data_IF_401083049414
#
_entry.id   IF_401083049414
#
_cell.length_a   1.000
_cell.length_b   1.000
_cell.length_c   1.000
_cell.angle_alpha   90.00
_cell.angle_beta   90.00
_cell.angle_gamma   90.00
#
_symmetry.space_group_name_H-M   'P 1'
#
loop_
_entity.id
_entity.type
_entity.pdbx_description
1 polymer ?
#
# COMPACT_ATOMS: atom_id res chain seq x y z
N UNK A 1 2.92 45.20 0.19
CA UNK A 1 1.34 44.60 -0.13
C UNK A 1 1.28 43.15 -0.93
N UNK A 2 2.63 42.49 -1.43
CA UNK A 2 2.99 40.87 -1.90
C UNK A 2 2.85 40.09 -0.60
N UNK A 3 3.27 39.99 -0.04
CA UNK A 3 3.17 38.90 1.45
C UNK A 3 1.91 38.94 1.82
N UNK A 4 0.89 39.46 1.70
CA UNK A 4 -0.50 39.36 2.57
C UNK A 4 -0.85 38.76 1.20
N UNK A 5 -0.77 38.84 0.09
CA UNK A 5 -1.25 38.08 -1.19
C UNK A 5 -0.76 36.83 -1.48
N UNK A 6 0.28 36.57 -1.48
CA UNK A 6 0.65 35.18 -1.03
C UNK A 6 0.55 34.13 0.28
N UNK A 7 0.23 34.85 1.04
CA UNK A 7 -0.05 34.38 2.14
C UNK A 7 -1.99 34.19 2.56
N UNK A 8 -2.51 35.19 1.78
CA UNK A 8 -3.85 35.09 1.71
C UNK A 8 -4.38 34.12 0.70
N UNK A 9 -3.98 33.80 -0.49
CA UNK A 9 -3.96 32.91 -1.46
C UNK A 9 -3.51 31.02 -0.80
N UNK A 10 -2.53 31.32 0.31
CA UNK A 10 -2.53 29.81 0.88
C UNK A 10 -3.24 29.33 2.03
N UNK A 11 -4.11 30.52 2.83
CA UNK A 11 -4.52 30.35 3.89
C UNK A 11 -6.37 30.59 3.81
N UNK A 12 -6.77 31.53 2.76
CA UNK A 12 -7.46 32.12 2.94
C UNK A 12 -8.60 31.08 1.91
N UNK A 13 -10.08 31.33 2.46
CA UNK A 13 -11.11 30.90 1.17
C UNK A 13 -11.23 31.66 -0.13
N UNK A 14 -11.86 31.30 -0.97
CA UNK A 14 -12.04 31.84 -2.52
C UNK A 14 -12.94 33.23 -2.21
N UNK A 15 -14.01 33.14 -1.70
CA UNK A 15 -14.67 34.26 -0.92
C UNK A 15 -13.77 35.57 -0.09
N UNK A 16 -13.11 34.86 1.21
CA UNK A 16 -11.98 35.65 1.24
C UNK A 16 -10.94 36.43 0.76
N UNK A 17 -10.45 35.72 -0.03
CA UNK A 17 -9.04 35.80 -1.01
C UNK A 17 -9.35 37.03 -1.80
N UNK A 18 -10.90 37.08 -2.62
CA UNK A 18 -11.75 38.01 -3.47
C UNK A 18 -11.79 39.24 -2.97
N UNK A 19 -12.26 39.10 -1.29
CA UNK A 19 -12.60 40.59 -0.75
C UNK A 19 -10.80 41.09 -0.72
N UNK A 20 -9.86 40.18 0.08
CA UNK A 20 -8.47 40.46 -0.08
C UNK A 20 -7.75 41.45 -1.02
N UNK A 21 -8.13 40.99 -2.25
CA UNK A 21 -7.75 41.16 -3.72
C UNK A 21 -8.60 42.59 -4.29
N UNK A 22 -9.91 42.86 -3.46
CA UNK A 22 -10.80 44.12 -3.73
C UNK A 22 -9.90 45.00 -2.95
N UNK A 23 -9.45 44.67 -1.80
CA UNK A 23 -8.76 45.96 -0.94
C UNK A 23 -7.41 46.10 -1.32
N UNK A 24 -6.67 45.24 -1.81
CA UNK A 24 -5.03 45.35 -2.66
C UNK A 24 -5.63 46.05 -3.61
N UNK A 25 -6.33 46.01 -4.82
CA UNK A 25 -6.74 46.58 -5.64
C UNK A 25 -7.68 48.30 -5.74
N UNK A 26 -7.85 48.73 -4.27
CA UNK A 26 -8.17 49.87 -4.01
C UNK A 26 -7.31 50.76 -3.59
N UNK A 27 -6.20 49.74 -3.02
CA UNK A 27 -4.83 50.53 -2.36
C UNK A 27 -4.08 51.10 -3.59
N UNK A 28 -3.67 50.20 -4.23
CA UNK A 28 -3.22 49.92 -6.21
C UNK A 28 -3.42 51.13 -6.82
N UNK A 29 -5.01 51.43 -6.39
CA UNK A 29 -5.89 52.55 -7.52
C UNK A 29 -5.35 54.11 -6.58
N UNK A 30 -5.27 54.09 -5.22
CA UNK A 30 -5.09 55.37 -4.67
C UNK A 30 -3.44 55.08 -4.51
N UNK A 31 -2.37 54.90 -4.69
CA UNK A 31 -1.01 54.71 -4.74
C UNK A 31 -0.73 55.54 -6.43
N UNK A 32 -1.42 54.99 -7.65
CA UNK A 32 -1.60 55.45 -8.99
C UNK A 32 -1.61 56.37 -9.11
N UNK A 33 -2.76 56.97 -8.47
CA UNK A 33 -3.55 58.05 -8.57
C UNK A 33 -2.65 59.10 -7.56
N UNK A 34 -2.04 58.93 -6.83
CA UNK A 34 -0.96 59.81 -6.00
C UNK A 34 0.01 60.06 -6.88
N UNK A 35 0.39 59.47 -8.13
CA UNK A 35 1.68 59.08 -8.39
C UNK A 35 2.94 58.12 -7.99
N UNK A 36 2.49 57.88 -6.97
CA UNK A 36 3.38 56.94 -5.96
C UNK A 36 4.01 55.59 -6.43
N UNK A 37 3.19 55.04 -7.63
CA UNK A 37 3.47 53.17 -8.06
C UNK A 37 3.81 53.90 -9.23
N UNK A 38 5.35 53.03 -9.46
CA UNK A 38 5.47 52.76 -10.78
C UNK A 38 4.84 51.76 -11.68
N UNK A 39 4.94 51.40 -12.86
CA UNK A 39 4.54 50.32 -13.81
C UNK A 39 4.71 49.07 -13.29
N UNK A 40 5.94 49.08 -12.47
CA UNK A 40 6.40 48.17 -12.68
C UNK A 40 5.78 47.01 -11.07
N UNK A 41 5.30 47.97 -10.23
CA UNK A 41 4.68 47.80 -8.75
C UNK A 41 3.53 46.96 -9.23
N UNK A 42 2.71 47.58 -10.15
CA UNK A 42 1.07 47.38 -10.67
C UNK A 42 1.54 45.89 -11.41
N UNK A 43 2.52 45.38 -12.39
CA UNK A 43 2.94 44.65 -13.08
C UNK A 43 3.30 43.39 -11.71
N UNK A 44 3.83 43.35 -10.77
CA UNK A 44 4.43 42.41 -9.76
C UNK A 44 2.75 41.86 -8.95
N UNK A 45 2.15 43.11 -8.49
CA UNK A 45 1.33 42.83 -7.86
C UNK A 45 -0.48 42.05 -8.92
N UNK A 46 -0.14 42.36 -9.67
CA UNK A 46 -0.82 41.92 -10.91
C UNK A 46 -0.66 40.39 -10.93
N UNK A 47 0.45 39.80 -11.26
CA UNK A 47 1.05 38.88 -11.48
C UNK A 47 0.88 37.84 -10.23
N UNK A 48 1.39 38.32 -8.74
CA UNK A 48 1.01 37.81 -7.78
C UNK A 48 -0.60 37.21 -7.31
N UNK A 49 -1.71 38.58 -7.67
CA UNK A 49 -2.72 37.80 -7.47
C UNK A 49 -3.23 37.19 -8.33
N UNK A 50 -3.13 36.90 -9.52
CA UNK A 50 -3.31 36.12 -10.43
C UNK A 50 -2.53 34.62 -10.03
N UNK A 51 -1.27 34.44 -9.73
CA UNK A 51 -1.20 33.07 -9.49
C UNK A 51 -1.64 32.82 -8.17
N UNK A 52 -1.88 33.50 -6.84
CA UNK A 52 -2.59 33.52 -5.76
C UNK A 52 -4.23 32.58 -6.36
N UNK A 53 -5.14 33.61 -7.30
CA UNK A 53 -6.63 32.85 -8.15
C UNK A 53 -6.28 31.37 -7.77
N UNK A 54 -5.19 31.53 -9.08
CA UNK A 54 -4.91 29.90 -9.88
C UNK A 54 -4.33 29.11 -8.67
N UNK A 55 -3.59 29.12 -7.97
CA UNK A 55 -3.39 28.63 -6.70
C UNK A 55 -4.96 27.84 -5.46
N UNK A 56 -5.39 29.35 -5.45
CA UNK A 56 -6.75 28.80 -4.53
C UNK A 56 -7.77 28.15 -5.85
N UNK A 57 -8.15 28.34 -6.89
CA UNK A 57 -8.85 27.64 -7.74
C UNK A 57 -8.33 26.52 -7.99
N UNK A 58 -7.39 25.85 -7.82
CA UNK A 58 -6.70 24.26 -8.25
C UNK A 58 -7.01 23.62 -6.69
N UNK A 59 -6.56 24.26 -5.42
CA UNK A 59 -7.21 23.47 -4.41
C UNK A 59 -8.91 23.27 -4.61
N UNK A 60 -9.89 24.06 -4.67
CA UNK A 60 -10.83 24.27 -4.81
C UNK A 60 -11.51 23.53 -4.86
N UNK A 61 -10.85 22.82 -6.62
CA UNK A 61 -11.14 21.58 -7.66
C UNK A 61 -11.22 20.39 -7.20
N UNK A 62 -9.56 19.98 -5.83
CA UNK A 62 -9.07 19.14 -5.60
C UNK A 62 -10.18 18.61 -4.14
N UNK A 63 -11.41 19.43 -3.80
CA UNK A 63 -11.47 19.04 -2.86
C UNK A 63 -10.98 19.19 -1.12
N UNK A 64 -9.51 19.44 -1.20
CA UNK A 64 -8.65 19.51 -0.16
C UNK A 64 -8.27 20.53 0.08
N UNK A 65 -8.94 20.99 1.56
CA UNK A 65 -8.52 22.20 2.23
C UNK A 65 -7.24 21.46 3.18
N UNK A 66 -6.03 22.60 2.81
CA UNK A 66 -4.92 22.60 3.64
C UNK A 66 -4.64 21.72 5.16
N UNK A 67 -5.06 22.00 5.99
CA UNK A 67 -4.35 21.04 7.01
C UNK A 67 -5.68 19.88 7.40
N UNK A 68 -6.83 19.95 6.99
CA UNK A 68 -7.65 18.97 6.50
C UNK A 68 -7.48 17.60 5.74
N UNK A 69 -7.15 18.39 4.73
CA UNK A 69 -6.70 17.53 3.82
C UNK A 69 -5.39 16.30 4.42
N UNK A 70 -4.41 17.09 4.83
CA UNK A 70 -3.36 16.05 5.33
C UNK A 70 -3.85 15.51 6.68
N UNK A 71 -4.91 15.99 7.39
CA UNK A 71 -5.33 15.02 8.38
C UNK A 71 -6.36 13.97 7.99
N UNK A 72 -6.87 13.98 6.81
CA UNK A 72 -7.58 13.24 6.53
C UNK A 72 -6.86 12.49 5.92
N UNK A 73 -5.61 12.52 4.77
CA UNK A 73 -4.88 11.79 4.05
C UNK A 73 -3.98 10.60 5.57
N UNK A 74 -3.70 11.28 6.71
CA UNK A 74 -3.20 10.77 7.84
C UNK A 74 -4.23 9.49 8.00
N UNK A 75 -5.02 10.11 8.48
CA UNK A 75 -6.44 9.42 9.04
C UNK A 75 -6.47 8.19 8.15
N UNK A 76 -6.88 7.97 6.73
CA UNK A 76 -6.83 7.20 5.80
C UNK A 76 -5.48 6.45 5.64
N UNK A 77 -4.46 6.44 6.04
CA UNK A 77 -2.82 5.75 6.08
C UNK A 77 -3.29 4.96 7.26
N UNK A 78 -3.59 5.75 8.58
CA UNK A 78 -4.13 4.82 9.91
C UNK A 78 -4.47 3.66 10.02
N UNK A 79 -6.35 3.63 8.80
CA UNK A 79 -6.88 2.88 8.76
C UNK A 79 -6.29 2.01 7.80
N UNK A 80 -5.43 2.54 6.42
CA UNK A 80 -5.07 1.07 5.84
C UNK A 80 -4.14 0.46 6.52
N UNK A 81 -3.42 0.89 7.23
CA UNK A 81 -2.32 0.83 8.08
C UNK A 81 -2.85 -0.23 9.62
N UNK A 82 -3.63 0.01 9.78
CA UNK A 82 -4.73 -0.70 10.99
C UNK A 82 -5.01 -2.09 10.43
N UNK A 83 -5.80 -1.96 9.15
CA UNK A 83 -6.56 -2.86 7.74
C UNK A 83 -5.01 -4.04 7.76
N UNK A 84 -3.78 -3.38 7.47
CA UNK A 84 -2.52 -4.66 7.78
C UNK A 84 -1.96 -4.96 8.46
N UNK A 85 -3.19 -5.15 9.65
CA UNK A 85 -2.16 -5.72 11.02
C UNK A 85 -3.31 -6.98 11.34
N UNK A 86 -2.16 -8.43 11.47
CA UNK A 86 -3.09 -9.20 11.88
C UNK A 86 -3.80 -9.20 13.11
N UNK A 87 -4.34 -10.19 13.05
CA UNK A 87 -5.66 -10.27 14.53
C UNK A 87 -4.42 -11.28 15.77
N UNK A 88 -4.76 -10.43 16.45
CA UNK A 88 -3.74 -11.43 17.84
C UNK A 88 -4.45 -12.75 17.50
N UNK A 89 -3.51 -13.93 17.21
CA UNK A 89 -3.43 -15.09 17.14
C UNK A 89 -3.95 -16.07 18.69
N UNK A 90 -4.16 -16.82 18.80
CA UNK A 90 -4.41 -17.60 19.75
C UNK A 90 -2.98 -18.13 20.47
N UNK A 91 -2.67 -19.20 21.70
CA UNK A 91 -1.87 -19.32 22.24
C UNK A 91 -1.12 -20.69 21.27
N UNK A 92 0.23 -20.56 21.08
CA UNK A 92 0.88 -21.15 19.88
C UNK A 92 1.22 -20.85 18.78
N UNK A 93 0.97 -19.68 18.53
CA UNK A 93 0.67 -19.02 16.79
C UNK A 93 1.59 -17.52 17.31
N UNK A 94 1.76 -17.12 16.11
CA UNK A 94 2.69 -16.08 16.75
C UNK A 94 2.64 -14.88 14.82
N UNK A 95 2.40 -13.72 14.71
CA UNK A 95 2.71 -13.12 13.26
C UNK A 95 3.03 -12.00 13.52
N UNK A 96 3.53 -11.49 12.36
CA UNK A 96 4.32 -10.11 12.12
C UNK A 96 4.22 -9.71 10.69
N UNK A 97 3.82 -8.10 10.80
CA UNK A 97 3.67 -7.53 9.36
C UNK A 97 4.63 -6.68 9.20
N UNK A 98 5.08 -6.31 8.24
CA UNK A 98 5.42 -5.29 7.24
C UNK A 98 5.80 -4.59 6.56
N UNK A 99 4.69 -3.41 6.53
CA UNK A 99 4.60 -2.56 4.98
C UNK A 99 5.68 -1.25 4.82
N UNK A 100 5.70 -1.39 3.66
CA UNK A 100 7.37 0.13 3.91
C UNK A 100 6.74 0.66 2.08
N UNK A 101 5.95 1.60 2.58
CA UNK A 101 5.90 2.31 1.04
C UNK A 101 7.50 2.94 0.24
N UNK A 102 7.08 3.07 -1.11
CA UNK A 102 8.81 3.54 -1.56
C UNK A 102 9.09 5.10 -1.84
N UNK A 103 10.28 5.45 -0.93
CA UNK A 103 10.58 6.97 -1.39
C UNK A 103 10.23 7.84 -0.62
N UNK A 104 9.68 6.79 0.66
CA UNK A 104 9.32 7.37 1.70
C UNK A 104 7.71 7.97 1.91
N UNK A 105 6.69 7.79 0.74
CA UNK A 105 5.22 7.81 0.33
C UNK A 105 4.67 7.68 1.66
N UNK A 106 3.28 8.32 1.86
CA UNK A 106 2.69 7.89 3.11
C UNK A 106 2.13 6.86 2.84
N UNK A 107 2.18 6.28 1.22
CA UNK A 107 0.76 5.43 0.92
C UNK A 107 1.96 4.28 -0.13
N UNK A 108 1.85 3.18 -0.42
CA UNK A 108 1.63 2.04 -0.89
C UNK A 108 0.91 1.23 -2.02
N UNK A 109 0.96 0.77 -3.30
CA UNK A 109 0.14 -0.37 -3.98
C UNK A 109 0.46 -1.36 -3.11
N UNK A 110 0.92 -1.86 -2.23
CA UNK A 110 1.26 -3.21 -1.36
C UNK A 110 0.01 -3.11 -0.10
N UNK A 111 -0.78 -4.03 -0.11
CA UNK A 111 -1.55 -4.17 1.59
C UNK A 111 -1.79 -5.43 1.62
N UNK A 112 -2.61 -5.65 2.94
CA UNK A 112 -2.74 -6.96 3.70
C UNK A 112 -3.83 -6.84 3.87
N UNK A 113 -4.55 -8.10 3.81
CA UNK A 113 -5.71 -7.90 4.52
C UNK A 113 -6.26 -9.40 5.19
N UNK A 114 -6.67 -9.41 6.44
CA UNK A 114 -6.55 -10.44 7.10
C UNK A 114 -8.28 -10.64 7.72
N UNK A 115 -8.77 -12.15 8.34
CA UNK A 115 -10.00 -12.72 8.86
C UNK A 115 -9.42 -13.46 9.57
N UNK A 116 -9.88 -13.81 11.21
CA UNK A 116 -9.98 -14.71 12.17
C UNK A 116 -11.38 -14.49 12.68
N UNK A 117 -12.17 -16.08 12.42
CA UNK A 117 -12.68 -16.34 13.27
C UNK A 117 -12.67 -16.58 14.43
N UNK A 118 -11.51 -17.43 15.21
CA UNK A 118 -10.65 -17.98 16.51
C UNK A 118 -10.18 -19.25 15.99
N UNK A 119 -10.93 -19.78 15.21
CA UNK A 119 -10.45 -21.57 14.68
C UNK A 119 -9.85 -21.50 13.46
N UNK A 120 -10.30 -20.38 12.62
CA UNK A 120 -9.01 -20.15 10.94
C UNK A 120 -8.54 -18.79 10.91
N UNK A 121 -7.58 -18.87 10.21
CA UNK A 121 -7.04 -17.35 9.92
C UNK A 121 -7.03 -17.67 8.10
N UNK A 122 -7.30 -16.57 7.95
CA UNK A 122 -7.21 -15.53 6.51
C UNK A 122 -6.55 -14.58 6.32
N UNK A 123 -5.43 -14.63 5.30
CA UNK A 123 -4.74 -13.68 4.82
C UNK A 123 -4.34 -13.67 3.57
N UNK A 124 -4.52 -12.24 3.03
CA UNK A 124 -4.06 -11.80 1.75
C UNK A 124 -3.55 -10.68 1.91
N UNK A 125 -1.67 -10.96 0.74
CA UNK A 125 -0.95 -10.21 0.49
C UNK A 125 -1.10 -9.79 -0.79
N UNK A 126 -1.20 -8.28 -1.20
CA UNK A 126 -1.34 -7.82 -2.46
C UNK A 126 -0.79 -6.98 -2.85
N UNK A 127 -0.34 -6.92 -3.83
CA UNK A 127 0.36 -5.56 -4.75
C UNK A 127 -0.35 -5.32 -6.36
N UNK A 128 -0.59 -3.96 -6.34
CA UNK A 128 -1.34 -3.04 -6.79
C UNK A 128 -0.56 -2.63 -8.30
N UNK A 129 -0.73 -3.12 -9.59
CA UNK A 129 0.72 -3.02 -10.03
C UNK A 129 0.80 -0.94 -10.80
N UNK A 130 1.77 -0.20 -10.82
CA UNK A 130 1.43 0.96 -10.93
C UNK A 130 2.44 1.72 -9.37
N UNK A 131 2.68 2.79 -9.95
CA UNK A 131 3.32 3.83 -8.63
C UNK A 131 2.67 4.57 -8.17
N UNK A 132 3.11 5.57 -6.70
CA UNK A 132 2.32 7.07 -6.74
C UNK A 132 1.33 6.62 -6.42
N UNK A 133 0.51 7.92 -5.97
CA UNK A 133 -0.65 8.48 -5.73
C UNK A 133 -2.04 7.53 -6.31
N UNK A 134 -1.89 7.36 -7.82
CA UNK A 134 -3.09 6.57 -8.26
C UNK A 134 -3.07 4.87 -7.71
N UNK A 135 -1.79 3.97 -7.65
CA UNK A 135 -1.48 2.90 -7.18
C UNK A 135 -2.13 2.90 -5.71
N UNK A 136 -1.87 3.73 -5.11
CA UNK A 136 -2.13 4.23 -3.62
C UNK A 136 -3.55 3.87 -3.72
N UNK A 137 -4.48 5.19 -4.41
CA UNK A 137 -5.39 5.34 -4.08
C UNK A 137 -6.27 3.81 -4.72
N UNK A 138 -6.03 3.15 -5.73
CA UNK A 138 -6.16 1.90 -6.15
C UNK A 138 -6.54 0.75 -4.79
N UNK A 139 -4.72 0.61 -4.53
CA UNK A 139 -4.71 -0.52 -3.16
C UNK A 139 -5.51 -0.09 -2.07
N UNK A 140 -6.11 0.98 -2.01
CA UNK A 140 -6.85 2.13 -0.69
C UNK A 140 -8.48 1.46 -0.62
N UNK A 141 -8.78 1.20 -2.18
CA UNK A 141 -10.28 0.69 -2.44
C UNK A 141 -10.52 -0.49 -2.60
N UNK A 142 -9.14 -1.59 -3.38
CA UNK A 142 -8.97 -2.73 -3.11
C UNK A 142 -8.84 -3.49 -1.65
N UNK A 143 -8.47 -2.91 -1.20
CA UNK A 143 -8.03 -3.23 0.74
C UNK A 143 -9.60 -3.10 1.53
N UNK A 144 -10.15 -2.47 1.32
CA UNK A 144 -11.35 -2.13 1.10
C UNK A 144 -12.18 -3.36 0.95
N UNK A 145 -12.25 -3.18 -0.30
CA UNK A 145 -13.50 -4.50 -0.76
C UNK A 145 -12.68 -5.96 -0.39
N UNK A 146 -11.43 -6.10 -0.70
CA UNK A 146 -11.37 -7.84 -0.11
C UNK A 146 -11.20 -7.71 1.10
N UNK A 147 -10.92 -6.96 2.03
CA UNK A 147 -11.11 -6.89 3.12
C UNK A 147 -13.07 -7.43 3.81
N UNK A 148 -13.95 -6.93 2.80
CA UNK A 148 -15.06 -7.41 3.15
C UNK A 148 -15.67 -8.53 2.40
N UNK A 149 -14.96 -9.52 1.73
CA UNK A 149 -14.92 -10.91 0.72
C UNK A 149 -13.99 -11.67 1.52
N UNK A 150 -12.90 -11.38 2.12
CA UNK A 150 -12.15 -12.54 2.77
C UNK A 150 -12.74 -12.73 4.14
N UNK A 151 -12.72 -14.36 4.25
CA UNK A 151 -13.94 -15.23 5.24
C UNK A 151 -15.23 -14.80 4.67
N UNK A 152 -15.97 -13.78 4.35
CA UNK A 152 -17.61 -14.20 3.77
C UNK A 152 -17.69 -14.89 2.74
N UNK A 153 -16.73 -15.11 1.82
CA UNK A 153 -16.94 -16.73 0.93
C UNK A 153 -15.82 -17.90 1.46
N UNK A 154 -16.21 -19.02 0.87
CA UNK A 154 -15.24 -19.89 1.18
C UNK A 154 -14.14 -19.69 0.29
N UNK A 155 -12.80 -20.30 1.64
CA UNK A 155 -11.43 -19.84 0.71
C UNK A 155 -10.86 -19.57 -0.75
N UNK A 156 -11.74 -21.08 -1.82
CA UNK A 156 -11.43 -21.45 -2.78
C UNK A 156 -12.03 -20.07 -3.53
N UNK A 157 -13.19 -19.55 -3.04
CA UNK A 157 -14.01 -18.34 -3.88
C UNK A 157 -13.11 -16.81 -3.99
N UNK A 158 -12.01 -16.71 -2.66
CA UNK A 158 -11.72 -15.35 -2.40
C UNK A 158 -11.34 -14.98 -3.65
N UNK A 159 -10.18 -15.37 -4.50
CA UNK A 159 -9.02 -15.09 -5.55
C UNK A 159 -10.37 -14.70 -7.10
N UNK A 160 -11.50 -15.44 -7.09
CA UNK A 160 -12.49 -15.40 -8.13
C UNK A 160 -13.16 -14.21 -7.67
N UNK A 161 -13.45 -14.18 -6.93
CA UNK A 161 -14.39 -12.94 -6.16
C UNK A 161 -13.60 -12.05 -6.46
N UNK A 162 -12.75 -11.13 -5.81
CA UNK A 162 -11.74 -10.33 -6.14
C UNK A 162 -11.55 -9.80 -7.58
N UNK A 163 -11.40 -11.00 -8.10
CA UNK A 163 -11.18 -11.01 -9.76
C UNK A 163 -12.28 -10.53 -10.55
N UNK A 164 -13.33 -10.87 -10.17
CA UNK A 164 -14.42 -10.36 -10.71
C UNK A 164 -14.89 -8.87 -9.92
N UNK A 165 -14.47 -8.48 -8.84
CA UNK A 165 -14.38 -7.37 -8.52
C UNK A 165 -13.59 -6.04 -9.18
N UNK A 166 -12.24 -6.54 -9.22
CA UNK A 166 -11.53 -5.78 -10.14
C UNK A 166 -11.98 -5.80 -11.85
N UNK A 167 -12.41 -6.49 -12.55
CA UNK A 167 -13.11 -6.88 -13.30
C UNK A 167 -14.36 -5.73 -13.83
N UNK A 168 -14.99 -5.44 -12.86
CA UNK A 168 -16.55 -4.52 -12.81
C UNK A 168 -15.63 -2.89 -13.33
N UNK A 169 -14.38 -2.48 -12.81
CA UNK A 169 -13.98 -1.42 -13.42
C UNK A 169 -13.61 -0.98 -14.41
N UNK A 170 -12.93 0.04 -15.04
CA UNK A 170 -12.23 0.27 -16.31
C UNK A 170 -11.52 -0.86 -16.70
N UNK A 171 -11.38 -1.52 -17.80
CA UNK A 171 -10.43 -2.24 -18.11
C UNK A 171 -8.76 -1.54 -18.75
N UNK A 172 -8.63 -0.45 -17.83
CA UNK A 172 -7.66 0.48 -18.46
C UNK A 172 -6.48 0.55 -16.73
N UNK A 173 -7.65 -0.20 -15.53
CA UNK A 173 -7.14 -0.22 -14.14
C UNK A 173 -5.62 -0.81 -14.06
N UNK A 174 -4.78 -1.59 -14.80
CA UNK A 174 -3.68 -2.58 -14.50
C UNK A 174 -4.01 -3.99 -13.92
N UNK A 175 -3.22 -4.38 -13.77
CA UNK A 175 -3.52 -5.51 -13.09
C UNK A 175 -2.90 -5.83 -11.50
N UNK A 176 -3.36 -7.02 -11.14
CA UNK A 176 -2.93 -7.10 -9.67
C UNK A 176 -2.39 -8.52 -9.06
N UNK A 177 -1.61 -8.47 -8.42
CA UNK A 177 -0.95 -9.96 -7.78
C UNK A 177 -1.23 -10.00 -6.52
N UNK A 178 -1.86 -11.52 -6.09
CA UNK A 178 -2.21 -11.46 -4.82
C UNK A 178 -1.51 -13.11 -4.18
N UNK A 179 -1.18 -12.89 -3.44
CA UNK A 179 -1.38 -14.26 -2.53
C UNK A 179 -2.00 -14.55 -1.10
N UNK A 180 -2.87 -15.64 -1.08
CA UNK A 180 -4.04 -16.20 0.13
C UNK A 180 -3.73 -17.21 0.41
N UNK A 181 -3.30 -17.42 1.64
CA UNK A 181 -3.37 -17.95 2.87
C UNK A 181 -4.20 -18.23 3.76
N UNK A 182 -4.67 -19.53 3.80
CA UNK A 182 -5.88 -20.12 4.72
C UNK A 182 -5.62 -21.01 6.08
N UNK A 183 -5.39 -20.98 7.24
CA UNK A 183 -4.79 -21.85 7.87
C UNK A 183 -5.57 -22.04 8.72
N UNK A 184 -6.07 -23.10 9.43
CA UNK A 184 -6.82 -23.83 11.02
C UNK A 184 -5.64 -24.17 12.02
N UNK A 185 -5.90 -23.03 12.95
CA UNK A 185 -5.28 -23.25 13.64
C UNK A 185 -5.06 -24.01 14.73
N UNK A 186 -6.06 -24.91 14.98
CA UNK A 186 -5.95 -26.09 16.09
C UNK A 186 -5.38 -27.26 15.23
N UNK A 187 -5.12 -27.90 14.09
CA UNK A 187 -4.25 -28.88 13.17
C UNK A 187 -3.08 -27.75 12.66
N UNK A 188 -3.32 -26.78 12.52
CA UNK A 188 -2.09 -26.02 11.17
C UNK A 188 -2.06 -26.20 9.85
N UNK A 189 -3.29 -27.13 9.31
CA UNK A 189 -3.51 -27.06 8.10
C UNK A 189 -3.77 -26.13 7.57
N UNK A 190 -2.55 -26.14 6.33
CA UNK A 190 -3.25 -24.50 5.39
C UNK A 190 -3.45 -24.76 3.91
N UNK A 191 -4.16 -24.00 3.26
CA UNK A 191 -4.17 -23.92 2.01
C UNK A 191 -3.17 -22.73 1.21
N UNK A 192 -2.55 -22.46 0.07
CA UNK A 192 -2.12 -21.20 0.38
C UNK A 192 -2.60 -21.28 -1.66
N UNK A 193 -3.44 -20.01 -2.30
CA UNK A 193 -3.26 -19.63 -3.30
C UNK A 193 -2.49 -18.34 -3.84
N UNK A 194 -1.87 -18.66 -4.90
CA UNK A 194 -1.33 -17.56 -5.88
C UNK A 194 -2.01 -17.25 -6.93
N UNK A 195 -2.28 -15.56 -7.03
CA UNK A 195 -2.21 -15.40 -8.26
C UNK A 195 -1.42 -14.35 -9.07
N UNK A 196 -0.39 -15.01 -9.46
CA UNK A 196 0.92 -14.19 -10.22
C UNK A 196 1.67 -13.77 -9.15
N UNK A 197 1.49 -14.09 -7.91
CA UNK A 197 2.39 -13.46 -6.93
C UNK A 197 3.87 -14.24 -7.07
N UNK A 198 4.86 -13.41 -6.13
CA UNK A 198 5.92 -14.51 -5.76
C UNK A 198 5.64 -15.59 -4.59
N UNK A 199 6.42 -16.97 -4.79
CA UNK A 199 5.88 -17.82 -4.39
C UNK A 199 6.67 -17.58 -2.79
N UNK A 200 5.42 -18.02 -2.00
CA UNK A 200 5.62 -18.42 -0.36
C UNK A 200 6.84 -19.12 -0.28
N UNK A 201 7.50 -18.46 0.91
CA UNK A 201 8.24 -19.68 1.47
C UNK A 201 8.04 -20.07 3.03
N UNK A 202 7.69 -21.52 3.02
CA UNK A 202 7.77 -22.51 4.41
C UNK A 202 9.33 -22.50 4.59
N UNK A 203 9.37 -22.40 6.10
CA UNK A 203 10.15 -22.85 7.28
C UNK A 203 10.04 -23.95 7.67
N UNK A 204 9.90 -25.30 7.34
CA UNK A 204 10.50 -26.64 8.22
C UNK A 204 11.36 -26.98 9.41
N UNK A 205 11.24 -26.86 10.37
CA UNK A 205 11.65 -26.97 11.70
C UNK A 205 12.16 -28.48 11.48
N UNK A 206 12.04 -29.48 10.85
CA UNK A 206 12.46 -30.89 11.35
C UNK A 206 13.65 -30.63 10.16
N UNK A 207 14.03 -30.25 8.98
CA UNK A 207 14.83 -30.21 8.28
C UNK A 207 15.58 -28.72 8.01
N UNK A 208 15.24 -27.81 9.17
CA UNK A 208 15.63 -26.16 8.97
C UNK A 208 16.29 -25.72 8.22
N UNK A 209 15.03 -25.84 6.81
CA UNK A 209 15.11 -25.22 5.72
C UNK A 209 13.75 -24.44 4.99
N UNK A 210 14.47 -23.38 4.52
CA UNK A 210 13.31 -22.94 3.83
C UNK A 210 13.13 -23.36 2.67
N UNK A 211 11.79 -23.88 1.91
CA UNK A 211 11.44 -24.28 0.45
C UNK A 211 9.77 -23.28 0.21
N UNK A 212 10.46 -23.21 -0.90
CA UNK A 212 9.62 -21.96 -1.67
C UNK A 212 7.91 -22.62 -2.36
N UNK A 213 6.79 -21.99 -1.93
CA UNK A 213 5.71 -22.97 -2.34
C UNK A 213 5.80 -23.75 -3.63
N UNK A 214 4.99 -23.62 -4.43
CA UNK A 214 4.71 -24.42 -5.57
C UNK A 214 3.25 -23.76 -5.91
N UNK A 215 2.80 -23.13 -5.21
CA UNK A 215 1.16 -22.41 -5.66
C UNK A 215 1.23 -21.95 -6.85
N UNK A 216 0.33 -21.89 -7.79
CA UNK A 216 0.51 -21.28 -8.79
C UNK A 216 -0.79 -20.42 -9.44
N UNK A 217 -1.01 -19.33 -9.63
CA UNK A 217 -2.47 -18.94 -10.66
C UNK A 217 -1.95 -17.87 -11.21
N UNK A 218 -3.19 -17.47 -12.24
CA UNK A 218 -3.04 -16.26 -13.25
C UNK A 218 -3.06 -14.78 -12.08
N UNK A 219 -2.53 -14.15 -12.41
CA UNK A 219 -2.46 -12.22 -12.19
C UNK A 219 -4.29 -12.15 -12.12
N UNK A 220 -4.40 -11.25 -11.57
CA UNK A 220 -5.98 -10.99 -11.48
C UNK A 220 -6.25 -9.51 -11.83
N UNK A 221 -7.53 -9.66 -12.40
CA UNK A 221 -7.83 -8.78 -13.60
C UNK A 221 -7.85 -8.70 -15.06
N UNK A 222 -7.06 -9.35 -15.51
CA UNK A 222 -6.62 -10.16 -16.66
C UNK A 222 -7.53 -10.69 -17.22
N UNK A 223 -7.82 -11.84 -16.92
CA UNK A 223 -9.01 -12.60 -17.20
C UNK A 223 -10.30 -12.65 -17.01
N UNK A 224 -11.49 -12.75 -18.02
CA UNK A 224 -12.71 -12.76 -17.61
C UNK A 224 -12.98 -13.76 -16.13
N UNK A 225 -13.04 -14.68 -16.39
CA UNK A 225 -13.28 -15.73 -15.53
C UNK A 225 -11.92 -16.48 -14.93
N UNK A 226 -12.04 -16.59 -13.49
CA UNK A 226 -9.95 -17.03 -13.13
C UNK A 226 -11.13 -18.39 -12.75
N UNK A 227 -11.97 -18.81 -12.35
CA UNK A 227 -12.16 -20.25 -12.25
C UNK A 227 -12.54 -20.89 -13.38
N UNK A 228 -12.64 -20.80 -14.60
CA UNK A 228 -12.17 -21.06 -16.07
C UNK A 228 -11.23 -21.48 -16.35
N UNK A 229 -9.61 -21.21 -14.86
CA UNK A 229 -8.18 -21.25 -15.29
C UNK A 229 -7.88 -22.25 -14.30
N UNK A 230 -7.38 -23.49 -14.81
CA UNK A 230 -6.92 -24.01 -13.87
C UNK A 230 -5.97 -23.53 -12.42
N UNK A 231 -6.42 -23.46 -11.41
CA UNK A 231 -5.39 -22.53 -10.12
C UNK A 231 -4.65 -24.25 -9.38
N UNK A 232 -3.40 -23.97 -9.03
CA UNK A 232 -2.42 -24.91 -8.54
C UNK A 232 -2.32 -24.21 -6.98
N UNK A 233 -3.51 -24.82 -6.00
CA UNK A 233 -3.16 -24.43 -5.01
C UNK A 233 -1.93 -25.10 -4.12
N UNK A 234 -1.35 -24.87 -2.53
CA UNK A 234 -0.84 -25.83 -2.32
C UNK A 234 -1.19 -25.89 -0.70
N UNK A 235 -1.10 -27.32 -0.31
CA UNK A 235 -1.75 -27.51 1.23
C UNK A 235 -0.77 -28.52 1.62
N UNK A 236 -0.85 -27.96 2.58
CA UNK A 236 -0.09 -28.95 3.80
C UNK A 236 -0.10 -28.61 5.13
N UNK A 237 0.65 -29.17 6.63
CA UNK A 237 0.14 -28.79 7.85
C UNK A 237 1.50 -28.00 8.35
N UNK A 238 1.63 -26.69 9.31
CA UNK A 238 2.22 -26.11 9.54
C UNK A 238 2.48 -26.99 11.08
N UNK A 239 3.87 -27.35 11.42
CA UNK A 239 4.15 -27.81 12.72
C UNK A 239 4.63 -27.25 13.48
N UNK A 240 4.79 -27.28 14.81
CA UNK A 240 5.44 -26.37 15.79
C UNK A 240 6.65 -25.85 15.83
N UNK A 241 7.00 -25.19 15.96
CA UNK A 241 8.28 -24.25 15.59
C UNK A 241 8.62 -24.03 13.86
N UNK A 242 7.14 -24.66 13.13
CA UNK A 242 7.38 -23.88 11.24
C UNK A 242 6.70 -22.50 11.45
N UNK A 243 7.44 -21.81 10.14
CA UNK A 243 6.64 -20.36 9.74
C UNK A 243 6.44 -20.74 8.28
N UNK A 244 5.70 -19.79 8.08
CA UNK A 244 5.29 -18.91 6.14
C UNK A 244 5.60 -17.96 6.12
N UNK A 245 6.16 -17.15 5.67
CA UNK A 245 6.45 -15.94 4.57
C UNK A 245 6.20 -15.62 3.59
N UNK A 246 5.35 -14.68 3.45
CA UNK A 246 4.91 -14.07 1.85
C UNK A 246 5.30 -12.83 1.89
N UNK A 247 5.81 -12.45 0.56
CA UNK A 247 6.38 -10.82 0.42
C UNK A 247 5.90 -10.68 -1.07
N UNK A 248 6.39 -9.27 -1.44
CA UNK A 248 6.00 -8.73 -2.41
C UNK A 248 7.36 -8.76 -3.35
N UNK A 249 7.10 -8.69 -4.53
CA UNK A 249 8.59 -8.03 -5.14
C UNK A 249 9.56 -7.28 -5.07
N UNK A 250 8.92 -6.17 -4.33
CA UNK A 250 9.72 -4.81 -4.09
C UNK A 250 10.57 -5.33 -2.93
N UNK A 251 10.30 -6.65 -2.35
CA UNK A 251 11.40 -7.17 -1.42
C UNK A 251 12.44 -7.58 -1.96
N UNK A 252 12.09 -8.10 -2.84
CA UNK A 252 13.30 -9.20 -3.89
C UNK A 252 13.72 -9.24 -5.36
N UNK A 253 13.00 -8.30 -5.64
CA UNK A 253 13.14 -7.84 -6.99
C UNK A 253 14.52 -6.16 -7.22
N UNK A 254 15.31 -6.34 -7.87
CA UNK A 254 16.54 -4.99 -8.46
C UNK A 254 16.27 -5.10 -9.56
N UNK A 255 16.42 -3.85 -9.75
CA UNK A 255 16.71 -3.19 -11.53
C UNK A 255 17.70 -3.94 -12.24
N UNK A 256 17.35 -4.86 -13.02
CA UNK A 256 18.45 -5.32 -14.15
C UNK A 256 18.89 -6.69 -13.69
N UNK A 257 18.89 -7.29 -12.23
CA UNK A 257 18.92 -8.94 -11.52
C UNK A 257 17.60 -9.45 -11.69
N UNK A 258 17.82 -11.01 -11.81
CA UNK A 258 16.48 -12.35 -11.69
C UNK A 258 16.23 -11.85 -10.19
N UNK A 259 14.93 -12.10 -10.54
CA UNK A 259 14.00 -12.14 -8.89
C UNK A 259 14.33 -13.31 -8.28
N UNK A 260 15.08 -14.24 -9.11
CA UNK A 260 15.33 -15.89 -8.06
C UNK A 260 16.67 -15.53 -7.49
N UNK A 261 17.73 -14.68 -7.45
CA UNK A 261 18.57 -14.15 -7.31
C UNK A 261 18.19 -13.44 -5.68
N UNK A 262 17.47 -12.46 -5.52
CA UNK A 262 16.31 -11.54 -4.73
C UNK A 262 16.21 -13.05 -3.96
N UNK A 263 14.94 -14.14 -4.40
CA UNK A 263 14.37 -14.88 -3.45
C UNK A 263 15.41 -15.54 -2.94
N UNK A 264 16.48 -15.86 -3.50
CA UNK A 264 17.76 -16.99 -3.04
C UNK A 264 18.23 -16.14 -1.77
N UNK A 265 18.49 -15.10 -1.97
CA UNK A 265 19.04 -13.81 -0.65
C UNK A 265 18.17 -13.61 0.10
N UNK A 266 17.11 -13.69 -0.08
CA UNK A 266 15.48 -13.32 1.31
C UNK A 266 15.64 -14.78 2.23
N UNK A 267 15.62 -15.97 1.52
CA UNK A 267 15.90 -16.85 2.32
C UNK A 267 16.90 -17.38 3.27
N UNK A 268 18.40 -16.83 2.57
CA UNK A 268 19.55 -16.78 3.12
C UNK A 268 19.45 -16.03 4.37
N UNK A 269 19.02 -14.71 4.73
CA UNK A 269 18.59 -13.45 5.55
C UNK A 269 17.97 -14.42 6.18
N UNK A 270 16.69 -14.94 5.92
CA UNK A 270 15.66 -15.69 6.60
C UNK A 270 15.78 -16.27 7.64
N UNK A 271 17.27 -17.38 7.32
CA UNK A 271 17.91 -18.12 8.57
C UNK A 271 18.38 -17.82 9.57
N UNK A 272 18.68 -16.42 9.88
CA UNK A 272 18.95 -15.21 10.77
C UNK A 272 17.62 -14.95 12.03
N UNK A 273 16.22 -15.28 11.11
CA UNK A 273 15.06 -15.10 11.95
C UNK A 273 14.41 -16.66 12.81
N UNK A 274 15.22 -17.67 12.29
CA UNK A 274 15.05 -18.86 12.56
C UNK A 274 16.07 -18.73 13.84
N UNK A 275 17.50 -18.15 14.24
CA UNK A 275 18.18 -18.34 15.11
C UNK A 275 17.89 -17.38 15.93
N UNK A 276 16.99 -16.51 15.89
CA UNK A 276 16.62 -15.19 16.62
C UNK A 276 14.93 -15.65 17.16
N UNK A 277 14.27 -16.39 16.71
CA UNK A 277 13.07 -16.87 16.86
C UNK A 277 12.21 -15.59 16.29
N UNK A 278 11.70 -15.49 15.48
CA UNK A 278 10.44 -15.08 14.50
C UNK A 278 9.92 -13.80 15.00
N UNK A 279 10.00 -13.78 16.79
CA UNK A 279 9.08 -12.30 16.98
C UNK A 279 9.53 -11.47 17.07
N UNK A 280 10.71 -10.79 16.14
CA UNK A 280 11.54 -9.60 16.21
C UNK A 280 12.39 -9.19 15.08
N UNK A 281 12.35 -10.45 13.94
CA UNK A 281 13.28 -10.16 12.83
C UNK A 281 12.87 -9.40 11.73
N UNK A 282 11.30 -9.74 11.70
CA UNK A 282 10.46 -9.54 10.31
C UNK A 282 11.16 -8.37 9.90
N UNK A 283 11.31 -7.15 10.84
CA UNK A 283 11.97 -5.61 10.08
C UNK A 283 12.84 -5.84 10.00
N UNK A 284 13.78 -6.36 10.79
CA UNK A 284 15.01 -6.16 10.36
C UNK A 284 15.74 -7.03 8.93
N UNK A 285 14.82 -8.33 8.57
CA UNK A 285 14.64 -8.95 7.28
C UNK A 285 14.40 -7.82 6.38
N UNK A 286 13.32 -7.03 6.22
CA UNK A 286 13.14 -6.35 5.15
C UNK A 286 13.96 -5.10 4.96
N UNK A 287 14.91 -4.44 6.09
CA UNK A 287 15.18 -3.39 6.39
C UNK A 287 16.98 -4.33 5.44
N UNK A 288 17.27 -5.26 5.93
CA UNK A 288 18.81 -5.50 5.64
C UNK A 288 18.04 -5.62 3.83
N UNK A 289 17.13 -6.53 3.37
CA UNK A 289 16.71 -6.72 1.71
C UNK A 289 16.97 -5.53 0.91
N UNK A 290 15.89 -3.68 1.75
CA UNK A 290 16.11 -3.27 0.82
C UNK A 290 17.63 -2.55 0.71
N UNK A 291 18.17 -2.47 2.10
CA UNK A 291 19.88 -1.96 1.84
C UNK A 291 20.22 -2.23 0.97
N UNK A 292 20.57 -3.60 0.63
CA UNK A 292 20.81 -4.54 -0.31
C UNK A 292 20.36 -4.66 -1.78
N UNK A 293 19.33 -4.33 -1.69
CA UNK A 293 18.54 -4.31 -3.03
C UNK A 293 18.21 -3.26 -3.89
N UNK A 294 18.43 -2.21 -3.30
CA UNK A 294 17.67 -1.07 -3.18
C UNK A 294 16.90 -0.51 -4.48
N UNK A 295 15.65 -1.36 -4.10
CA UNK A 295 14.30 -1.64 -4.68
C UNK A 295 13.89 -0.33 -4.50
N UNK A 296 13.54 0.25 -5.32
CA UNK A 296 12.64 1.50 -5.79
C UNK A 296 11.18 1.58 -5.64
N UNK A 297 10.80 0.32 -5.24
CA UNK A 297 9.16 -0.42 -5.18
C UNK A 297 9.00 -0.28 -3.41
N UNK A 298 7.11 -0.62 -3.53
CA UNK A 298 6.60 -0.89 -2.19
C UNK A 298 7.29 -2.31 -1.71
N UNK A 299 7.25 -2.42 -0.50
CA UNK A 299 8.16 -3.62 0.12
C UNK A 299 6.80 -4.12 1.38
N UNK A 300 6.15 -5.49 0.97
CA UNK A 300 5.76 -5.80 1.80
C UNK A 300 5.66 -7.42 2.14
N UNK A 301 6.26 -7.54 4.14
CA UNK A 301 5.92 -8.89 4.46
C UNK A 301 5.46 -9.78 5.49
N UNK A 302 4.84 -10.74 5.54
CA UNK A 302 3.70 -11.52 6.18
C UNK A 302 4.52 -12.42 6.74
N UNK A 303 4.76 -12.63 7.76
CA UNK A 303 5.23 -13.59 8.91
C UNK A 303 4.20 -14.30 9.77
N UNK A 304 4.07 -15.65 9.45
CA UNK A 304 3.32 -16.47 10.22
C UNK A 304 3.85 -17.40 10.95
N UNK A 305 4.08 -17.71 12.27
CA UNK A 305 4.59 -19.31 12.57
C UNK A 305 3.77 -19.52 13.89
N UNK A 306 4.30 -21.10 13.94
CA UNK A 306 3.37 -21.97 14.92
C UNK A 306 4.94 -21.96 16.10
N UNK A 307 4.34 -21.81 17.12
CA UNK A 307 5.08 -22.25 18.52
C UNK A 307 5.08 -23.39 19.44
#
# INVERSE_FOLDING_TARGET
>A
MILPILAGGLLLWPRALRILFAIAAAGLIYDVVLHKAGPGIVVTIAATAYFADVLSNTRGKLGTRGLRADRMMIELRDRIRAQGTLPVLGDGWGSSVVLRPAGGSSFGGDFVVSYSDGKSLEVALVDVSGKGMDAATRALLLSGAFGGVLGSVPREQFLPAANAYLRRGSTDEGFVTAVHLSIELASGEYTLYSAGHPPAARFDASTGLWRLSAARGIVLGVVADLGAVPDVPEEGVLHRGDAIMLYTDGVVEAPGRDIDDGIARLLGEAERLVVAGFKSGAGDLVTTMQRTIASGDDCALVLIWRS
#
